data_IF_726949305157
#
_entry.id   IF_726949305157
#
_cell.length_a   1.000
_cell.length_b   1.000
_cell.length_c   1.000
_cell.angle_alpha   90.00
_cell.angle_beta   90.00
_cell.angle_gamma   90.00
#
_symmetry.space_group_name_H-M   'P 1'
#
loop_
_entity.id
_entity.type
_entity.pdbx_description
1 polymer ?
#
# COMPACT_ATOMS: atom_id res chain seq x y z
N UNK A 1 -37.60 7.13 -7.23
CA UNK A 1 -36.83 5.89 -7.72
C UNK A 1 -35.85 5.79 -8.83
N UNK A 2 -35.36 6.63 -9.94
CA UNK A 2 -34.52 6.68 -10.77
C UNK A 2 -33.09 7.50 -9.40
N UNK A 3 -33.90 8.73 -8.84
CA UNK A 3 -32.74 10.14 -7.83
C UNK A 3 -32.49 9.28 -6.79
N UNK A 4 -32.97 8.11 -6.42
CA UNK A 4 -32.70 7.82 -4.80
C UNK A 4 -31.24 6.95 -5.49
N UNK A 5 -31.04 6.10 -6.43
CA UNK A 5 -30.10 5.14 -6.95
C UNK A 5 -29.06 6.21 -6.88
N UNK A 6 -29.55 7.18 -7.61
CA UNK A 6 -28.28 7.98 -8.57
C UNK A 6 -28.08 8.81 -7.36
N UNK A 7 -28.01 8.76 -6.05
CA UNK A 7 -27.65 9.87 -4.83
C UNK A 7 -26.87 8.67 -3.87
N UNK A 8 -27.50 7.37 -3.91
CA UNK A 8 -26.90 6.20 -3.28
C UNK A 8 -25.38 5.84 -3.84
N UNK A 9 -25.36 5.80 -5.10
CA UNK A 9 -23.97 5.62 -6.19
C UNK A 9 -23.08 5.99 -5.98
N UNK A 10 -23.35 7.91 -5.79
CA UNK A 10 -22.21 9.06 -5.16
C UNK A 10 -21.90 8.75 -4.40
N UNK A 11 -22.60 9.37 -3.13
CA UNK A 11 -22.38 8.48 -1.71
C UNK A 11 -21.58 7.67 -1.45
N UNK A 12 -21.38 6.43 -2.11
CA UNK A 12 -20.18 5.11 -2.59
C UNK A 12 -18.99 5.34 -3.06
N UNK A 13 -19.40 6.20 -4.07
CA UNK A 13 -18.33 6.69 -4.71
C UNK A 13 -17.23 7.82 -3.57
N UNK A 14 -17.84 8.58 -3.04
CA UNK A 14 -17.05 10.05 -2.27
C UNK A 14 -16.42 9.16 -1.06
N UNK A 15 -17.61 8.02 -0.70
CA UNK A 15 -16.70 6.99 0.80
C UNK A 15 -15.97 6.24 0.12
N UNK A 16 -15.80 5.27 -1.07
CA UNK A 16 -14.37 4.91 -1.86
C UNK A 16 -13.15 6.32 -1.65
N UNK A 17 -13.87 7.12 -2.32
CA UNK A 17 -12.51 8.38 -2.80
C UNK A 17 -11.94 8.77 -1.46
N UNK A 18 -12.89 8.86 -0.68
CA UNK A 18 -12.27 9.46 1.20
C UNK A 18 -10.94 8.27 1.81
N UNK A 19 -11.50 6.68 1.82
CA UNK A 19 -10.97 5.42 2.07
C UNK A 19 -9.35 5.48 1.45
N UNK A 20 -9.58 5.80 -0.41
CA UNK A 20 -8.79 5.75 -0.85
C UNK A 20 -7.21 6.80 -0.55
N UNK A 21 -8.03 7.77 -0.10
CA UNK A 21 -7.29 9.11 0.35
C UNK A 21 -6.49 8.63 1.69
N UNK A 22 -7.22 8.20 2.66
CA UNK A 22 -6.68 7.98 3.80
C UNK A 22 -6.00 6.75 3.75
N UNK A 23 -6.53 5.95 2.61
CA UNK A 23 -4.99 4.94 2.49
C UNK A 23 -3.63 5.08 1.87
N UNK A 24 -3.66 6.12 1.07
CA UNK A 24 -2.81 7.16 0.37
C UNK A 24 -1.72 7.90 1.07
N UNK A 25 -2.15 8.11 2.47
CA UNK A 25 -1.55 9.11 3.70
C UNK A 25 -1.20 8.41 4.54
N UNK A 26 -1.82 7.17 4.67
CA UNK A 26 -0.96 6.24 5.68
C UNK A 26 0.16 5.30 4.57
N UNK A 27 -0.02 4.78 3.82
CA UNK A 27 1.07 4.56 2.82
C UNK A 27 2.48 5.25 2.87
N UNK A 28 2.23 6.68 2.07
CA UNK A 28 3.66 7.21 2.27
C UNK A 28 4.32 7.48 3.04
N UNK A 29 3.21 7.56 4.44
CA UNK A 29 3.76 7.88 5.87
C UNK A 29 4.62 6.93 6.40
N UNK A 30 4.18 5.33 6.19
CA UNK A 30 5.05 4.27 6.14
C UNK A 30 6.34 3.88 5.56
N UNK A 31 6.04 4.47 4.10
CA UNK A 31 6.87 4.76 3.55
C UNK A 31 8.33 5.29 3.92
N UNK A 32 7.93 6.97 3.98
CA UNK A 32 8.91 7.55 4.82
C UNK A 32 9.51 7.45 5.45
N UNK A 33 8.87 6.34 6.64
CA UNK A 33 9.43 5.88 7.81
C UNK A 33 10.73 4.93 8.15
N UNK A 34 10.13 4.02 6.81
CA UNK A 34 10.79 2.98 7.02
C UNK A 34 12.03 3.13 5.58
N UNK A 35 12.16 4.24 5.05
CA UNK A 35 12.97 4.33 4.27
C UNK A 35 13.96 5.45 5.34
N UNK A 36 13.89 6.02 6.35
CA UNK A 36 14.68 6.73 8.18
C UNK A 36 15.29 5.29 8.37
N UNK A 37 13.82 4.64 8.63
CA UNK A 37 14.95 3.68 9.53
C UNK A 37 15.93 3.16 8.71
N UNK A 38 15.60 2.30 7.78
CA UNK A 38 16.25 2.00 6.74
C UNK A 38 17.92 2.32 6.59
N UNK A 39 18.17 4.19 6.50
CA UNK A 39 19.03 4.52 6.42
C UNK A 39 19.85 4.71 7.92
N UNK A 40 19.22 4.22 9.07
CA UNK A 40 20.25 3.70 10.18
C UNK A 40 20.71 2.27 10.08
N UNK A 41 20.35 1.49 9.75
CA UNK A 41 20.37 0.54 9.74
C UNK A 41 21.65 -0.03 8.78
N UNK A 42 21.13 0.72 7.18
CA UNK A 42 22.37 0.12 6.65
C UNK A 42 23.49 1.58 6.81
N UNK A 43 23.49 2.86 7.26
CA UNK A 43 24.34 3.50 7.15
C UNK A 43 24.45 4.30 5.77
N UNK A 44 24.22 4.21 5.06
CA UNK A 44 24.27 4.98 4.05
C UNK A 44 23.08 5.14 2.56
N UNK A 45 23.03 6.54 3.26
CA UNK A 45 21.25 6.66 2.45
C UNK A 45 20.83 6.25 0.58
N UNK A 46 22.03 6.11 -0.40
CA UNK A 46 21.67 5.28 -1.25
C UNK A 46 20.65 4.07 -1.20
N UNK A 47 21.52 3.35 -0.55
CA UNK A 47 21.22 1.90 -0.35
C UNK A 47 19.88 1.66 0.51
N UNK A 48 19.89 2.77 1.26
CA UNK A 48 18.51 2.41 2.13
C UNK A 48 17.41 3.12 0.72
N UNK A 49 17.78 4.14 0.43
CA UNK A 49 16.51 4.42 -0.45
C UNK A 49 16.39 3.79 -1.80
N UNK A 50 17.19 2.83 -2.16
CA UNK A 50 16.78 2.35 -3.29
C UNK A 50 16.47 1.02 -2.81
N UNK A 51 16.65 -0.03 -1.62
CA UNK A 51 15.76 -0.76 -1.03
C UNK A 51 14.76 -0.51 -0.34
N UNK A 52 13.89 0.73 0.16
CA UNK A 52 13.57 1.03 0.32
C UNK A 52 12.24 1.11 -0.73
N UNK A 53 12.30 2.36 -1.61
CA UNK A 53 12.13 2.32 -3.41
C UNK A 53 11.35 1.14 -3.84
N UNK A 54 12.77 0.22 -3.87
CA UNK A 54 12.31 -0.68 -4.99
C UNK A 54 11.16 -1.75 -4.44
N UNK A 55 11.62 -2.10 -3.05
CA UNK A 55 10.76 -2.90 -2.22
C UNK A 55 9.03 -2.60 -2.12
N UNK A 56 8.96 -1.49 -2.27
CA UNK A 56 7.97 -0.22 -2.08
C UNK A 56 7.00 -0.44 -3.37
N UNK A 57 7.46 -0.31 -4.29
CA UNK A 57 6.90 -0.84 -5.59
C UNK A 57 7.40 -1.38 -6.43
N UNK A 58 7.98 -2.71 -5.79
CA UNK A 58 7.95 -3.78 -6.13
C UNK A 58 6.25 -4.70 -5.75
N UNK A 59 6.19 -4.29 -4.28
CA UNK A 59 5.12 -5.04 -3.77
C UNK A 59 3.90 -4.62 -4.16
N UNK A 60 3.92 -2.62 -4.11
CA UNK A 60 2.50 -2.51 -5.01
C UNK A 60 2.36 -2.85 -6.45
N UNK A 61 3.13 -3.18 -7.46
CA UNK A 61 3.26 -3.56 -8.60
C UNK A 61 2.25 -5.59 -8.13
N UNK A 62 2.92 -6.38 -7.69
CA UNK A 62 2.56 -7.64 -7.10
C UNK A 62 1.01 -7.36 -6.73
N UNK A 63 1.23 -6.72 -5.81
CA UNK A 63 -0.32 -6.30 -4.98
C UNK A 63 -1.55 -6.26 -6.05
N UNK A 64 -1.33 -5.48 -6.65
CA UNK A 64 -2.49 -4.45 -7.07
C UNK A 64 -2.47 -5.61 -8.62
N UNK A 65 -1.98 -7.11 -8.95
CA UNK A 65 -1.82 -8.12 -9.91
C UNK A 65 -2.26 -9.04 -9.61
N UNK A 66 -2.16 -9.62 -8.41
CA UNK A 66 -2.45 -10.46 -7.49
C UNK A 66 -4.16 -9.90 -6.94
N UNK A 67 -4.49 -9.03 -6.56
CA UNK A 67 -5.53 -8.48 -5.60
C UNK A 67 -6.71 -7.93 -6.59
N UNK A 68 -6.27 -7.77 -7.72
CA UNK A 68 -6.99 -7.19 -9.15
C UNK A 68 -7.42 -8.59 -9.70
N UNK A 69 -7.28 -9.94 -9.97
CA UNK A 69 -7.41 -10.80 -10.23
C UNK A 69 -8.43 -12.04 -9.23
N UNK A 70 -8.18 -11.69 -7.65
CA UNK A 70 -9.00 -11.83 -6.99
C UNK A 70 -10.06 -11.05 -6.38
N UNK A 71 -10.34 -10.19 -6.55
CA UNK A 71 -11.70 -9.03 -6.67
C UNK A 71 -12.07 -9.12 -7.76
N UNK A 72 -12.00 -9.66 -8.67
CA UNK A 72 -12.87 -9.78 -10.26
C UNK A 72 -13.32 -10.82 -10.13
N UNK A 73 -13.18 -11.81 -9.45
CA UNK A 73 -13.43 -13.52 -9.23
C UNK A 73 -14.47 -13.41 -7.84
N UNK A 74 -14.66 -12.29 -7.42
CA UNK A 74 -14.92 -12.26 -5.88
C UNK A 74 -16.65 -11.58 -5.64
N UNK A 75 -17.08 -12.79 -5.47
CA UNK A 75 -18.75 -12.06 -5.00
C UNK A 75 -18.86 -11.06 -3.78
N UNK A 76 -17.86 -10.85 -3.28
CA UNK A 76 -17.99 -9.75 -2.21
C UNK A 76 -16.12 -9.13 -1.69
N UNK A 77 -15.96 -8.09 -3.07
CA UNK A 77 -14.86 -7.91 -3.04
C UNK A 77 -14.17 -6.50 -1.88
N UNK A 78 -15.19 -6.14 -1.33
CA UNK A 78 -15.37 -5.56 -0.33
C UNK A 78 -14.78 -6.16 0.74
N UNK A 79 -15.14 -7.51 0.93
CA UNK A 79 -14.35 -7.77 2.43
C UNK A 79 -13.11 -8.25 2.18
N UNK A 80 -12.53 -8.02 0.79
CA UNK A 80 -11.36 -8.43 0.49
C UNK A 80 -10.49 -6.96 0.29
N UNK A 81 -11.12 -5.91 0.35
CA UNK A 81 -10.58 -4.28 0.97
C UNK A 81 -10.75 -4.53 2.42
N UNK A 82 -11.47 -4.67 3.31
CA UNK A 82 -11.56 -4.73 4.31
C UNK A 82 -10.23 -5.48 5.05
N UNK A 83 -9.84 -6.99 5.08
CA UNK A 83 -8.61 -7.60 4.37
C UNK A 83 -7.63 -7.54 4.80
N UNK A 84 -7.69 -6.15 3.72
CA UNK A 84 -6.31 -5.79 3.15
C UNK A 84 -6.01 -4.73 3.75
N UNK A 85 -6.68 -3.72 4.46
CA UNK A 85 -6.09 -2.81 5.30
C UNK A 85 -6.43 -3.11 6.53
N UNK A 86 -6.80 -3.80 7.09
CA UNK A 86 -6.12 -5.00 8.23
C UNK A 86 -5.06 -5.15 8.65
N UNK A 87 -5.00 -6.06 7.31
CA UNK A 87 -3.30 -6.52 7.34
C UNK A 87 -2.07 -5.72 6.81
N UNK A 88 -2.70 -4.44 6.51
CA UNK A 88 -2.01 -3.13 6.26
C UNK A 88 -1.59 -2.87 7.33
N UNK A 89 -2.77 -1.99 8.44
CA UNK A 89 -2.53 -1.63 9.90
C UNK A 89 -1.51 -2.58 10.62
N UNK A 90 -1.73 -4.24 10.59
CA UNK A 90 -1.09 -4.95 11.56
C UNK A 90 0.63 -5.33 10.50
N UNK A 91 0.80 -5.57 9.61
CA UNK A 91 1.90 -5.79 9.22
C UNK A 91 3.11 -4.42 8.91
N UNK A 92 2.48 -3.60 8.62
CA UNK A 92 2.99 -1.65 8.67
C UNK A 92 3.50 -1.23 9.95
N UNK A 93 2.57 -1.86 11.10
CA UNK A 93 3.47 -1.73 12.76
C UNK A 93 3.87 -2.68 12.75
N UNK A 94 4.18 -4.04 12.44
CA UNK A 94 4.90 -5.22 12.89
C UNK A 94 6.32 -4.33 11.95
N UNK A 95 6.46 -4.00 10.31
CA UNK A 95 7.64 -4.15 10.34
C UNK A 95 8.23 -2.72 10.42
N UNK A 96 7.53 -1.41 10.67
CA UNK A 96 7.98 -0.34 11.70
C UNK A 96 8.60 -1.04 13.05
N UNK A 97 8.09 -1.33 13.60
CA UNK A 97 8.98 -2.01 14.75
C UNK A 97 9.96 -3.23 14.72
N UNK A 98 10.11 -3.99 13.43
CA UNK A 98 11.37 -4.67 13.48
C UNK A 98 12.49 -3.93 12.74
N UNK A 99 12.09 -3.09 11.73
CA UNK A 99 13.04 -2.17 11.46
C UNK A 99 13.58 -1.08 12.17
N UNK A 100 13.42 -0.77 13.01
CA UNK A 100 13.49 -0.27 14.54
C UNK A 100 14.71 -0.95 15.29
N UNK A 101 14.47 -2.34 14.96
CA UNK A 101 15.83 -2.98 15.96
C UNK A 101 16.34 -3.62 14.98
N UNK A 102 16.27 -3.24 13.70
CA UNK A 102 17.29 -3.79 12.84
C UNK A 102 18.30 -3.82 12.69
N UNK A 103 19.11 -2.79 13.27
CA UNK A 103 20.67 -2.33 13.38
C UNK A 103 21.25 -3.92 14.27
N UNK A 104 20.95 -3.99 15.55
CA UNK A 104 21.08 -5.06 15.89
C UNK A 104 21.29 -6.30 15.69
N UNK A 105 19.99 -6.75 14.23
CA UNK A 105 20.85 -7.91 13.86
C UNK A 105 20.78 -8.18 12.33
N UNK A 106 20.81 -6.90 11.95
CA UNK A 106 21.16 -6.50 10.34
C UNK A 106 22.89 -6.95 10.44
N UNK A 107 23.54 -6.48 11.16
CA UNK A 107 25.03 -6.47 10.75
C UNK A 107 25.42 -7.91 11.27
N UNK A 108 25.07 -8.65 12.21
CA UNK A 108 25.34 -9.93 12.41
C UNK A 108 24.80 -11.21 11.55
N UNK A 109 23.78 -10.73 10.39
CA UNK A 109 22.96 -11.35 9.55
C UNK A 109 24.20 -11.05 8.04
N UNK A 110 24.39 -9.67 7.85
CA UNK A 110 25.15 -9.59 6.82
C UNK A 110 26.56 -10.03 7.21
N UNK A 111 27.42 -10.20 8.10
CA UNK A 111 28.65 -10.54 8.06
C UNK A 111 28.79 -12.38 8.00
N UNK A 112 27.66 -12.82 8.14
CA UNK A 112 27.38 -14.14 7.89
C UNK A 112 27.22 -14.26 6.16
N UNK A 113 26.17 -14.60 5.95
CA UNK A 113 25.13 -14.26 5.01
C UNK A 113 25.73 -13.14 3.32
N UNK A 114 26.33 -12.26 3.73
CA UNK A 114 26.92 -11.32 3.09
C UNK A 114 25.45 -10.45 2.60
N UNK A 115 25.84 -10.41 1.06
CA UNK A 115 24.22 -9.27 0.18
C UNK A 115 23.49 -10.19 0.39
N UNK A 116 23.01 -11.52 0.60
CA UNK A 116 21.93 -12.22 1.09
C UNK A 116 21.15 -11.54 2.24
N UNK A 117 21.81 -10.60 3.46
CA UNK A 117 21.21 -10.12 4.35
C UNK A 117 20.39 -8.87 4.02
N UNK A 118 20.23 -8.19 2.75
CA UNK A 118 19.28 -7.35 1.90
C UNK A 118 18.41 -7.94 1.57
N UNK A 119 18.08 -9.02 1.58
CA UNK A 119 16.16 -9.53 1.24
C UNK A 119 15.49 -9.70 2.78
N UNK A 120 16.11 -9.51 3.77
CA UNK A 120 15.32 -9.23 5.05
C UNK A 120 14.70 -7.87 4.87
N UNK A 121 15.25 -6.59 5.45
CA UNK A 121 14.92 -5.25 5.22
C UNK A 121 14.09 -5.28 3.89
N UNK A 122 14.16 -5.51 2.66
CA UNK A 122 13.70 -5.68 1.50
C UNK A 122 12.30 -5.96 1.37
N UNK A 123 12.15 -7.39 2.23
CA UNK A 123 11.05 -8.03 2.48
C UNK A 123 9.93 -7.55 3.28
N UNK A 124 10.66 -6.64 4.36
CA UNK A 124 10.00 -6.25 5.05
C UNK A 124 8.89 -4.77 4.76
N UNK A 125 9.73 -4.38 3.72
CA UNK A 125 9.21 -3.51 3.03
C UNK A 125 8.16 -3.74 1.93
N UNK A 126 8.24 -4.68 0.81
CA UNK A 126 7.61 -5.61 0.48
C UNK A 126 6.25 -6.11 0.70
N UNK A 127 6.30 -7.06 1.55
CA UNK A 127 4.77 -7.58 2.10
C UNK A 127 3.85 -6.69 2.63
N UNK A 128 4.15 -5.86 3.43
CA UNK A 128 2.61 -4.47 3.55
C UNK A 128 2.35 -3.85 2.39
N UNK A 129 3.83 -3.60 1.96
CA UNK A 129 3.35 -2.80 0.59
C UNK A 129 2.27 -3.62 -0.69
N UNK A 130 2.63 -5.11 -0.71
CA UNK A 130 2.03 -5.61 -1.42
C UNK A 130 -0.02 -5.62 -1.15
N UNK A 131 -0.27 -5.60 0.09
CA UNK A 131 -1.53 -5.17 0.38
C UNK A 131 -1.66 -3.65 0.09
N UNK A 132 -0.53 -2.80 0.56
CA UNK A 132 -1.06 -1.57 -0.36
C UNK A 132 -1.66 -1.87 -1.68
N UNK A 133 -1.00 -2.19 -2.46
CA UNK A 133 -1.13 -2.53 -4.06
C UNK A 133 -2.10 -2.84 -4.43
N UNK A 134 -2.62 -3.79 -3.22
CA UNK A 134 -4.20 -4.58 -3.47
C UNK A 134 -5.25 -3.69 -3.23
N UNK A 135 -5.24 -2.62 -2.58
CA UNK A 135 -6.44 -1.85 -2.12
C UNK A 135 -7.40 -1.33 -2.75
N UNK A 136 -6.96 -0.89 -4.20
CA UNK A 136 -7.56 -0.04 -5.15
C UNK A 136 -8.78 -1.12 -6.20
N UNK A 137 -8.35 -1.95 -6.71
CA UNK A 137 -9.24 -2.99 -7.14
C UNK A 137 -10.28 -3.68 -6.91
N UNK A 138 -10.29 -4.24 -5.51
CA UNK A 138 -11.49 -4.36 -4.35
C UNK A 138 -12.56 -3.60 -4.26
N UNK A 139 -11.81 -2.74 -4.12
CA UNK A 139 -13.07 -1.14 -3.90
C UNK A 139 -13.94 -0.96 -5.03
N UNK A 140 -12.78 -0.47 -6.10
CA UNK A 140 -13.41 -0.36 -7.46
C UNK A 140 -14.10 -1.43 -7.70
N UNK A 141 -14.51 -2.66 -8.00
CA UNK A 141 -15.10 -3.67 -7.97
C UNK A 141 -16.17 -3.70 -6.92
N UNK A 142 -16.19 -3.34 -5.77
CA UNK A 142 -17.31 -2.83 -5.09
C UNK A 142 -18.63 -1.91 -5.36
N UNK A 143 -17.71 -1.17 -6.35
CA UNK A 143 -18.88 0.00 -6.69
C UNK A 143 -19.41 -0.18 -7.74
N UNK A 144 -18.91 -1.92 -8.30
CA UNK A 144 -19.91 -1.94 -10.02
C UNK A 144 -20.19 -0.97 -10.96
N UNK A 145 -18.79 -0.48 -11.15
CA UNK A 145 -19.09 0.71 -12.71
C UNK A 145 -19.62 -0.10 -13.52
N UNK A 146 -20.49 0.52 -14.55
CA UNK A 146 -20.33 0.45 -15.79
C UNK A 146 -19.23 0.47 -16.79
N UNK A 147 -19.10 -0.40 -17.84
CA UNK A 147 -17.79 -0.44 -18.57
C UNK A 147 -17.74 0.86 -19.00
N UNK A 148 -18.53 1.64 -19.66
CA UNK A 148 -18.45 3.01 -20.03
C UNK A 148 -17.93 3.82 -19.05
N UNK A 149 -17.77 3.80 -18.06
CA UNK A 149 -17.32 4.53 -17.21
C UNK A 149 -16.18 4.02 -15.83
N UNK A 150 -15.63 2.86 -16.43
CA UNK A 150 -14.63 2.04 -15.57
C UNK A 150 -13.91 3.14 -15.69
N UNK A 151 -13.16 3.18 -16.50
CA UNK A 151 -11.54 4.22 -17.12
C UNK A 151 -11.75 5.47 -16.29
N UNK A 152 -12.74 5.90 -16.42
CA UNK A 152 -12.78 7.48 -15.25
C UNK A 152 -13.03 7.16 -13.76
N UNK A 153 -13.67 6.08 -13.48
CA UNK A 153 -13.68 6.09 -12.01
C UNK A 153 -12.75 5.67 -11.46
N UNK A 154 -11.94 4.75 -12.12
CA UNK A 154 -10.37 4.37 -11.75
C UNK A 154 -9.46 5.34 -12.00
N UNK A 155 -9.49 6.36 -13.11
CA UNK A 155 -8.67 7.72 -12.89
C UNK A 155 -9.06 8.32 -11.54
N UNK A 156 -9.52 8.60 -11.39
CA UNK A 156 -10.54 9.83 -9.74
C UNK A 156 -10.09 9.02 -8.44
N UNK A 157 -10.40 7.29 -8.28
CA UNK A 157 -10.04 7.00 -7.09
C UNK A 157 -8.40 6.96 -7.27
N UNK A 158 -7.88 6.83 -8.14
CA UNK A 158 -5.68 6.66 -8.33
C UNK A 158 -5.57 8.19 -7.90
N UNK A 159 -6.34 9.17 -8.51
CA UNK A 159 -6.32 10.61 -8.23
C UNK A 159 -6.63 11.00 -6.55
N UNK A 160 -7.47 10.22 -6.01
CA UNK A 160 -7.64 10.65 -4.53
C UNK A 160 -6.69 10.03 -3.72
N UNK A 161 -6.50 8.62 -4.14
CA UNK A 161 -5.28 8.01 -3.07
C UNK A 161 -3.69 8.80 -3.34
N UNK A 162 -3.49 9.32 -4.47
CA UNK A 162 -2.25 9.74 -4.73
C UNK A 162 -2.16 11.40 -4.33
N UNK A 163 -3.57 12.27 -4.18
CA UNK A 163 -3.86 13.18 -3.61
C UNK A 163 -3.09 13.05 -1.58
N UNK A 164 -3.54 12.05 -0.92
CA UNK A 164 -3.33 11.16 0.21
C UNK A 164 -2.05 10.92 0.28
N UNK A 165 -1.25 10.29 -0.37
CA UNK A 165 0.21 10.31 -0.71
C UNK A 165 0.86 11.78 -0.83
N UNK A 166 0.48 12.66 -1.49
CA UNK A 166 1.40 13.60 -1.13
C UNK A 166 1.14 14.15 0.01
N UNK A 167 -0.35 14.14 0.65
CA UNK A 167 -0.44 14.38 2.02
C UNK A 167 0.39 13.92 3.13
N UNK A 168 0.64 12.66 2.92
CA UNK A 168 1.68 11.80 4.13
C UNK A 168 2.96 12.22 3.63
N UNK A 169 3.49 12.45 2.61
CA UNK A 169 4.54 12.44 2.31
C UNK A 169 4.67 13.80 2.96
N UNK A 170 4.32 14.98 3.00
CA UNK A 170 4.17 16.43 3.34
C UNK A 170 4.00 16.59 4.99
N UNK A 171 3.75 15.83 6.01
CA UNK A 171 3.68 15.43 7.18
C UNK A 171 4.75 14.53 7.83
N UNK A 172 5.06 14.01 6.96
CA UNK A 172 6.03 12.83 7.72
C UNK A 172 7.50 13.56 7.47
#
# INVERSE_FOLDING_TARGET
MKSDKKNTKNSAFLTASFLLFCSGVAALIYQVIWIKQLGLVVGVDVYAITTGVSGFFAGLAIGSAVFGRLADRSPKPLRIYIGLEIGIALLGITATLMLAWAPAWFVALQSSTGVLAWALPFMLVAIPATLMGGTLPPLLAALKPEDASVGRMTGQLYAANTAGAIVGALIT
#
